data_IF_774467274791
#
_entry.id   IF_774467274791
#
_cell.length_a   1.000
_cell.length_b   1.000
_cell.length_c   1.000
_cell.angle_alpha   90.00
_cell.angle_beta   90.00
_cell.angle_gamma   90.00
#
_symmetry.space_group_name_H-M   'P 1'
#
loop_
_entity.id
_entity.type
_entity.pdbx_description
1 polymer ?
#
# COMPACT_ATOMS: atom_id res chain seq x y z
N UNK A 1 -10.54 -22.40 -3.37
CA UNK A 1 -11.11 -21.34 -2.80
C UNK A 1 -10.87 -20.00 -3.01
N UNK A 2 -11.93 -19.35 -2.71
CA UNK A 2 -11.90 -17.82 -3.57
C UNK A 2 -11.04 -17.11 -1.97
N UNK A 3 -10.09 -16.63 -2.28
CA UNK A 3 -9.87 -15.92 -1.23
C UNK A 3 -10.97 -14.29 -1.26
N UNK A 4 -11.80 -14.30 -0.19
CA UNK A 4 -12.23 -13.12 0.26
C UNK A 4 -11.73 -12.27 0.78
N UNK A 5 -11.32 -11.29 0.18
CA UNK A 5 -10.13 -10.30 0.38
C UNK A 5 -11.12 -9.21 1.30
N UNK A 6 -11.13 -9.15 2.43
CA UNK A 6 -12.73 -8.36 3.33
C UNK A 6 -12.72 -6.73 2.92
N UNK A 7 -10.69 -6.19 2.42
CA UNK A 7 -10.67 -5.23 2.42
C UNK A 7 -10.95 -5.07 0.66
N UNK A 8 -11.33 -3.73 0.72
CA UNK A 8 -11.59 -2.67 -0.52
C UNK A 8 -10.67 -1.71 -0.99
N UNK A 9 -10.17 -1.46 -0.72
CA UNK A 9 -9.30 0.05 -0.83
C UNK A 9 -8.54 0.10 0.27
N UNK A 10 -7.30 0.34 -0.20
CA UNK A 10 -5.82 1.13 0.77
C UNK A 10 -5.74 2.21 0.00
N UNK A 11 -6.20 2.87 1.63
CA UNK A 11 -5.76 4.74 1.51
C UNK A 11 -4.55 5.42 2.04
N UNK A 12 -3.72 5.53 1.82
CA UNK A 12 -2.58 6.16 2.65
C UNK A 12 -2.60 7.58 1.86
N UNK A 13 -1.82 8.20 3.40
CA UNK A 13 -1.09 9.13 3.17
C UNK A 13 0.08 9.03 2.88
N UNK A 14 1.04 10.00 2.14
CA UNK A 14 2.46 10.29 1.47
C UNK A 14 3.47 10.72 2.99
N UNK A 15 3.26 12.18 3.69
CA UNK A 15 4.47 12.50 3.99
C UNK A 15 4.06 11.92 5.65
N UNK A 16 5.10 11.49 6.21
CA UNK A 16 5.40 10.61 7.66
C UNK A 16 4.43 9.60 7.35
N UNK A 17 4.26 8.71 6.46
CA UNK A 17 3.04 7.47 6.44
C UNK A 17 3.55 7.09 5.54
N UNK A 18 3.68 6.94 4.40
CA UNK A 18 4.20 5.82 3.30
C UNK A 18 5.81 6.68 3.03
N UNK A 19 5.99 7.83 3.33
CA UNK A 19 7.44 8.51 2.72
C UNK A 19 7.91 8.64 4.70
N UNK A 20 9.56 8.29 4.72
CA UNK A 20 10.00 8.63 6.01
C UNK A 20 10.20 10.40 5.89
N UNK A 21 10.99 10.83 6.68
CA UNK A 21 11.55 12.18 6.90
C UNK A 21 12.50 12.40 5.88
N UNK A 22 12.80 11.88 4.76
CA UNK A 22 13.68 12.27 3.78
C UNK A 22 12.86 12.25 2.48
N UNK A 23 11.76 11.91 2.91
CA UNK A 23 10.32 11.62 1.82
C UNK A 23 10.87 10.28 0.54
N UNK A 24 11.54 9.26 1.44
CA UNK A 24 11.87 8.09 0.74
C UNK A 24 11.06 7.38 1.26
N UNK A 25 10.50 6.01 0.23
CA UNK A 25 9.68 5.36 0.75
C UNK A 25 10.42 3.74 1.08
N UNK A 26 10.51 2.93 2.16
CA UNK A 26 11.33 2.01 2.33
C UNK A 26 11.40 0.75 1.61
N UNK A 27 12.18 -0.38 1.29
CA UNK A 27 11.98 -1.28 0.46
C UNK A 27 11.08 -2.35 0.75
N UNK A 28 10.72 -2.09 2.01
CA UNK A 28 9.89 -3.03 3.24
C UNK A 28 8.18 -3.28 2.12
N UNK A 29 8.08 -1.28 2.96
CA UNK A 29 6.72 -0.60 1.98
C UNK A 29 6.54 -0.76 1.07
N UNK A 30 7.61 -0.90 0.26
CA UNK A 30 7.33 -0.64 -1.88
C UNK A 30 7.07 -2.27 -1.98
N UNK A 31 7.73 -3.41 -1.15
CA UNK A 31 7.20 -4.61 -1.30
C UNK A 31 5.51 -5.07 -0.92
N UNK A 32 5.56 -4.76 0.14
CA UNK A 32 3.92 -4.48 0.59
C UNK A 32 2.99 -4.37 -0.35
N UNK A 33 3.38 -3.38 -0.77
CA UNK A 33 2.07 -2.19 -2.10
C UNK A 33 2.23 -2.76 -3.06
N UNK A 34 3.63 -3.74 -3.53
CA UNK A 34 3.26 -4.19 -5.20
C UNK A 34 2.38 -5.82 -4.43
N UNK A 35 2.22 -6.38 -4.08
CA UNK A 35 1.36 -7.48 -3.02
C UNK A 35 0.55 -7.00 -3.00
N UNK A 36 -0.09 -6.12 -2.40
CA UNK A 36 -1.30 -4.90 -2.72
C UNK A 36 -1.90 -5.28 -3.60
N UNK A 37 -0.56 -4.66 -4.78
CA UNK A 37 -1.78 -4.50 -6.42
C UNK A 37 -1.77 -5.70 -6.72
N UNK A 38 -0.86 -6.98 -6.57
CA UNK A 38 -0.99 -8.69 -7.19
C UNK A 38 -2.06 -9.29 -6.32
N UNK A 39 -3.17 -8.34 -5.22
CA UNK A 39 -3.80 -9.24 -4.91
C UNK A 39 -5.50 -8.73 -5.38
N UNK A 40 -4.59 -7.29 -6.59
CA UNK A 40 -6.17 -6.68 -6.80
C UNK A 40 -6.94 -5.83 -5.82
N UNK A 41 -6.36 -5.28 -4.89
CA UNK A 41 -6.67 -3.75 -3.93
C UNK A 41 -6.37 -3.15 -4.65
N UNK A 42 -7.31 -2.13 -5.01
CA UNK A 42 -7.08 -0.39 -5.46
C UNK A 42 -6.35 -0.02 -3.97
N UNK A 43 -5.09 1.01 -4.66
CA UNK A 43 -4.43 1.88 -3.59
C UNK A 43 -4.63 3.21 -4.17
N UNK A 44 -5.14 4.26 -3.17
CA UNK A 44 -5.45 6.04 -3.39
C UNK A 44 -4.30 6.64 -2.13
N UNK A 45 -3.45 7.04 -2.87
CA UNK A 45 -2.78 8.33 -2.01
C UNK A 45 -3.57 9.31 -1.82
N UNK A 46 -3.69 9.89 -0.52
CA UNK A 46 -4.43 11.24 -0.10
C UNK A 46 -3.94 12.00 0.90
#
# INVERSE_FOLDING_TARGET
MRLVNPYKLLVLDIDGTLLDKNGVISAEDRNALARVCDLGLPVSLS
#
